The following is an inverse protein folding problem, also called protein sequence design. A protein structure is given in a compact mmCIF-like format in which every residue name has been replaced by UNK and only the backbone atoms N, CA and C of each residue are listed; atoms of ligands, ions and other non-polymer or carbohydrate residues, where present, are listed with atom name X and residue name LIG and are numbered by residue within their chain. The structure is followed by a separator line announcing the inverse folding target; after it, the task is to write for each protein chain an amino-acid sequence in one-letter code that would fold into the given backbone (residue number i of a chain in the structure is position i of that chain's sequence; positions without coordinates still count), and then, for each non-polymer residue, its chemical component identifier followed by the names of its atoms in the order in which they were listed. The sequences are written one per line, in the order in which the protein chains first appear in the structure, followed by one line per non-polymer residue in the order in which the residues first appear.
data_IF_718903789874
#
_entry.id   IF_718903789874
#
_cell.length_a   1.000
_cell.length_b   1.000
_cell.length_c   1.000
_cell.angle_alpha   90.00
_cell.angle_beta   90.00
_cell.angle_gamma   90.00
#
_symmetry.space_group_name_H-M   'P 1'
#
loop_
_entity.id
_entity.type
_entity.pdbx_description
1 polymer ?
#
# COMPACT_ATOMS: atom_id res chain seq x y z
N UNK A 1 -46.46 23.78 -75.73
CA UNK A 1 -47.42 22.89 -74.85
C UNK A 1 -45.85 22.68 -74.20
N UNK A 2 -46.17 22.67 -72.82
CA UNK A 2 -45.16 22.64 -71.59
C UNK A 2 -44.62 21.08 -71.56
N UNK A 3 -43.23 21.17 -71.53
CA UNK A 3 -42.65 20.10 -70.66
C UNK A 3 -40.93 20.29 -70.18
N UNK A 4 -40.98 20.69 -68.98
CA UNK A 4 -39.59 21.02 -68.40
C UNK A 4 -39.43 19.90 -67.71
N UNK A 5 -38.06 18.71 -68.36
CA UNK A 5 -37.97 18.04 -67.23
C UNK A 5 -37.32 18.60 -66.02
N UNK A 6 -36.68 18.04 -64.46
CA UNK A 6 -36.26 18.15 -63.55
C UNK A 6 -34.92 17.58 -63.68
N UNK A 7 -34.14 18.06 -63.53
CA UNK A 7 -32.52 17.54 -63.10
C UNK A 7 -32.80 17.05 -61.29
N UNK A 8 -32.47 15.69 -61.06
CA UNK A 8 -32.03 15.64 -60.07
C UNK A 8 -30.66 15.22 -59.25
N UNK A 9 -30.22 16.40 -58.86
CA UNK A 9 -28.90 16.26 -58.26
C UNK A 9 -28.74 15.05 -57.00
N UNK A 10 -28.28 14.27 -57.34
CA UNK A 10 -27.94 13.05 -56.42
C UNK A 10 -26.60 13.76 -55.46
N UNK A 11 -26.62 14.47 -54.30
CA UNK A 11 -25.82 14.66 -53.24
C UNK A 11 -25.54 13.05 -52.92
N UNK A 12 -24.40 12.69 -52.93
CA UNK A 12 -23.72 12.08 -52.56
C UNK A 12 -22.78 12.46 -51.61
N UNK A 13 -23.44 12.24 -50.11
CA UNK A 13 -22.94 12.27 -48.47
C UNK A 13 -22.28 11.22 -48.72
N UNK A 14 -20.86 11.54 -48.58
CA UNK A 14 -19.68 11.10 -48.19
C UNK A 14 -19.62 10.93 -46.68
N UNK A 15 -20.14 9.93 -46.15
CA UNK A 15 -19.65 9.51 -44.56
C UNK A 15 -18.06 9.31 -44.53
N UNK A 16 -17.40 10.07 -43.88
CA UNK A 16 -16.14 10.23 -43.41
C UNK A 16 -16.02 9.46 -42.37
N UNK A 17 -15.86 8.43 -42.16
CA UNK A 17 -15.40 7.37 -40.48
C UNK A 17 -14.21 8.29 -39.85
N UNK A 18 -14.77 9.01 -39.23
CA UNK A 18 -12.93 9.16 -38.24
C UNK A 18 -13.31 7.81 -37.54
N UNK A 19 -12.27 7.13 -37.38
CA UNK A 19 -12.11 6.59 -35.83
C UNK A 19 -12.14 7.39 -34.65
N UNK A 20 -12.81 6.97 -34.15
CA UNK A 20 -12.93 7.57 -32.93
C UNK A 20 -11.59 6.47 -32.41
N UNK A 21 -10.53 7.24 -31.48
CA UNK A 21 -9.65 6.49 -30.63
C UNK A 21 -10.68 6.54 -29.52
N UNK A 22 -11.06 4.99 -29.21
CA UNK A 22 -10.93 4.97 -27.55
C UNK A 22 -10.37 5.29 -26.93
N UNK A 23 -10.03 5.49 -25.75
CA UNK A 23 -8.90 6.26 -25.30
C UNK A 23 -9.46 4.90 -24.23
N UNK A 24 -8.43 4.31 -23.84
CA UNK A 24 -8.83 2.89 -23.20
C UNK A 24 -8.64 3.65 -21.38
N UNK A 25 -9.48 3.35 -20.68
CA UNK A 25 -9.14 3.91 -19.34
C UNK A 25 -8.74 3.04 -18.23
N UNK A 26 -7.18 3.25 -18.29
CA UNK A 26 -6.47 2.81 -17.50
C UNK A 26 -7.44 2.27 -16.20
N UNK A 27 -7.60 0.94 -15.90
CA UNK A 27 -8.70 0.59 -14.67
C UNK A 27 -7.49 0.61 -13.50
N UNK A 28 -8.57 1.36 -12.66
CA UNK A 28 -7.36 1.46 -11.81
C UNK A 28 -6.94 0.27 -10.38
N UNK A 29 -5.77 0.12 -9.82
CA UNK A 29 -5.44 -0.65 -9.22
C UNK A 29 -6.14 -1.32 -8.03
N UNK A 30 -6.75 -2.21 -8.32
CA UNK A 30 -7.67 -2.83 -6.62
C UNK A 30 -6.45 -3.46 -5.40
N UNK A 31 -6.42 -2.27 -4.84
CA UNK A 31 -5.25 -2.18 -3.36
C UNK A 31 -5.92 -3.16 -2.24
N UNK A 32 -4.86 -4.09 -1.24
CA UNK A 32 -5.52 -4.13 0.04
C UNK A 32 -4.30 -3.66 1.05
N UNK A 33 -4.68 -2.85 1.51
CA UNK A 33 -3.53 -2.39 2.23
C UNK A 33 -3.43 -3.08 4.09
N UNK A 34 -2.65 -3.17 4.61
CA UNK A 34 -2.14 -4.02 5.65
C UNK A 34 -1.02 -3.12 6.47
N UNK A 35 -1.58 -2.47 7.73
CA UNK A 35 -0.66 -1.41 8.45
C UNK A 35 -0.48 -1.85 9.73
N UNK A 36 0.80 -1.70 10.35
CA UNK A 36 0.81 -1.87 11.52
C UNK A 36 0.01 -0.75 12.87
N UNK A 37 -0.05 0.59 12.03
CA UNK A 37 -0.47 1.65 12.66
C UNK A 37 -0.25 1.74 14.12
N UNK A 38 0.74 1.81 14.25
CA UNK A 38 1.11 1.87 15.86
C UNK A 38 2.19 2.68 15.97
N UNK A 39 3.56 1.97 15.82
CA UNK A 39 4.65 2.65 16.10
C UNK A 39 5.61 3.72 15.58
N UNK A 40 5.12 3.82 14.17
CA UNK A 40 5.73 5.44 14.19
C UNK A 40 4.94 5.59 12.88
N UNK A 41 4.88 7.00 12.53
CA UNK A 41 3.77 7.81 12.05
C UNK A 41 3.65 7.55 10.34
N UNK A 42 4.45 6.98 10.20
CA UNK A 42 4.29 6.87 8.38
C UNK A 42 3.28 6.13 7.64
N UNK A 43 2.72 4.75 8.64
CA UNK A 43 1.65 4.35 8.41
C UNK A 43 0.38 4.91 8.10
N UNK A 44 0.14 6.07 8.68
CA UNK A 44 -0.78 7.35 8.96
C UNK A 44 -0.37 8.37 7.63
N UNK A 45 0.55 8.07 7.30
CA UNK A 45 1.15 9.12 5.94
C UNK A 45 0.82 8.34 4.49
N UNK A 46 1.25 6.86 4.80
CA UNK A 46 0.69 6.20 3.52
C UNK A 46 -1.05 6.03 3.17
N UNK A 47 -1.46 5.89 3.97
CA UNK A 47 -2.92 6.10 4.24
C UNK A 47 -3.53 7.33 3.62
N UNK A 48 -2.86 8.72 3.90
CA UNK A 48 -3.17 9.97 3.37
C UNK A 48 -2.93 9.35 1.51
N UNK A 49 -1.43 9.59 1.17
CA UNK A 49 -1.45 8.83 -0.06
C UNK A 49 -2.10 8.41 -0.53
N UNK A 50 -2.20 6.77 -0.38
CA UNK A 50 -2.97 6.21 -0.86
C UNK A 50 -4.92 6.63 -0.77
N UNK A 51 -5.34 7.45 -0.09
CA UNK A 51 -6.36 7.72 -0.02
C UNK A 51 -6.39 8.64 -0.97
N UNK A 52 -5.12 10.26 -1.43
CA UNK A 52 -5.00 10.87 -2.63
C UNK A 52 -5.05 10.01 -4.27
N UNK A 53 -3.70 9.02 -3.67
CA UNK A 53 -4.38 7.78 -5.39
C UNK A 53 -5.49 7.45 -4.85
N UNK A 54 -6.20 6.93 -4.80
CA UNK A 54 -7.71 6.77 -4.44
C UNK A 54 -8.57 8.22 -5.47
N UNK A 55 -8.61 9.03 -4.84
CA UNK A 55 -9.36 10.32 -4.95
C UNK A 55 -9.04 11.14 -6.54
N UNK A 56 -7.55 10.50 -7.04
CA UNK A 56 -7.01 10.81 -8.33
C UNK A 56 -7.44 9.14 -9.25
N UNK A 57 -8.59 8.66 -8.65
CA UNK A 57 -9.20 7.39 -9.53
C UNK A 57 -7.30 6.38 -9.76
N UNK A 58 -6.87 6.14 -9.34
CA UNK A 58 -5.54 5.49 -9.66
C UNK A 58 -5.23 4.06 -9.26
N UNK A 59 -6.22 4.02 -7.89
CA UNK A 59 -6.63 2.80 -7.43
C UNK A 59 -8.01 2.86 -6.36
N UNK A 60 -8.48 1.54 -6.28
CA UNK A 60 -9.83 0.63 -5.76
C UNK A 60 -9.21 0.73 -4.56
N UNK A 61 -9.67 1.03 -2.97
CA UNK A 61 -9.00 0.25 -2.41
C UNK A 61 -10.54 -0.65 -1.32
N UNK A 62 -9.76 -1.86 -1.37
CA UNK A 62 -10.28 -2.99 -0.96
C UNK A 62 -10.79 -3.03 0.43
N UNK A 63 -9.89 -3.07 1.26
CA UNK A 63 -9.89 -3.18 2.71
C UNK A 63 -8.22 -2.60 3.08
N UNK A 64 -8.53 -1.72 4.60
CA UNK A 64 -7.34 -0.93 4.99
C UNK A 64 -7.16 -1.88 6.43
N UNK A 65 -6.56 -3.25 6.78
CA UNK A 65 -6.45 -3.89 7.81
C UNK A 65 -5.11 -3.81 8.95
N UNK A 66 -5.20 -3.94 10.08
CA UNK A 66 -4.27 -3.56 10.96
C UNK A 66 -3.69 -5.17 11.12
N UNK A 67 -1.92 -5.49 11.20
CA UNK A 67 -1.59 -6.36 11.54
C UNK A 67 -0.58 -6.25 13.08
N UNK A 68 -1.17 -5.39 14.17
CA UNK A 68 -0.78 -5.15 15.39
C UNK A 68 -2.21 -4.99 16.17
N UNK A 69 -2.02 -5.54 17.71
CA UNK A 69 -3.14 -5.73 18.90
C UNK A 69 -3.15 -4.76 19.04
N UNK A 70 -2.01 -3.74 19.16
CA UNK A 70 -2.84 -2.19 19.77
C UNK A 70 -4.57 -1.87 19.65
N UNK A 71 -4.95 -1.64 21.08
CA UNK A 71 -6.55 -1.38 20.99
C UNK A 71 -7.16 -0.31 20.02
N UNK A 72 -6.44 0.61 19.45
CA UNK A 72 -6.64 1.34 19.40
C UNK A 72 -6.11 1.57 17.65
N UNK A 73 -5.28 0.81 16.98
CA UNK A 73 -4.95 0.61 15.68
C UNK A 73 -5.99 0.88 14.53
N UNK A 74 -7.19 -0.04 14.73
CA UNK A 74 -8.21 0.13 13.83
C UNK A 74 -9.25 1.44 13.98
N UNK A 75 -9.40 1.51 15.14
CA UNK A 75 -9.61 2.74 15.58
C UNK A 75 -9.32 4.04 14.59
N UNK A 76 -7.94 4.16 14.61
CA UNK A 76 -6.81 5.06 14.15
C UNK A 76 -7.45 4.88 12.95
N UNK A 77 -7.27 3.77 12.06
CA UNK A 77 -6.95 3.84 10.57
C UNK A 77 -8.93 3.82 10.08
N UNK A 78 -9.81 3.55 10.69
CA UNK A 78 -11.19 3.50 10.63
C UNK A 78 -11.65 5.60 10.38
N UNK A 79 -10.78 6.25 11.79
CA UNK A 79 -10.94 7.76 11.77
C UNK A 79 -9.72 8.30 10.52
N UNK A 80 -8.67 7.77 10.02
CA UNK A 80 -8.14 8.29 8.84
C UNK A 80 -9.53 7.97 7.40
N UNK A 81 -9.89 6.92 7.11
CA UNK A 81 -10.43 6.09 6.14
C UNK A 81 -11.97 7.35 6.23
N UNK A 82 -12.30 7.23 7.41
CA UNK A 82 -13.11 8.24 7.58
C UNK A 82 -13.44 10.03 6.95
N UNK A 83 -12.28 10.54 7.88
CA UNK A 83 -11.62 11.90 7.22
C UNK A 83 -11.75 12.01 5.41
N UNK A 84 -11.05 11.04 4.82
CA UNK A 84 -10.87 11.02 3.43
C UNK A 84 -12.63 10.35 2.75
N UNK A 85 -13.43 10.69 3.68
CA UNK A 85 -14.69 9.98 3.03
C UNK A 85 -15.11 8.37 2.46
N UNK A 86 -14.36 7.56 3.09
CA UNK A 86 -14.51 5.92 2.83
C UNK A 86 -14.53 5.38 3.72
N UNK A 87 -15.46 5.65 4.99
CA UNK A 87 -15.96 5.34 6.42
C UNK A 87 -16.23 3.76 6.24
N UNK A 88 -17.34 3.07 4.94
CA UNK A 88 -17.52 1.75 5.00
C UNK A 88 -16.18 0.54 4.35
N UNK A 89 -15.40 0.93 4.39
CA UNK A 89 -14.08 0.59 4.19
C UNK A 89 -13.92 -0.89 4.83
N UNK A 90 -14.13 -2.10 5.12
CA UNK A 90 -13.42 -3.20 5.48
C UNK A 90 -12.46 -3.15 6.34
N UNK A 91 -12.27 -3.62 7.75
CA UNK A 91 -11.06 -3.31 8.74
C UNK A 91 -11.25 -4.58 9.51
N UNK A 92 -10.00 -4.65 9.61
CA UNK A 92 -9.81 -6.00 10.84
C UNK A 92 -8.89 -6.16 11.50
N UNK A 93 -8.35 -6.59 12.64
CA UNK A 93 -6.88 -6.59 13.20
C UNK A 93 -6.84 -8.47 13.09
N UNK A 94 -5.39 -8.57 13.79
CA UNK A 94 -5.19 -10.08 14.40
C UNK A 94 -6.12 -10.52 15.75
N UNK A 95 -6.80 -11.26 15.31
CA UNK A 95 -7.09 -12.00 16.07
C UNK A 95 -6.17 -13.15 17.68
N UNK A 96 -5.98 -13.06 18.51
CA UNK A 96 -5.50 -13.58 19.61
C UNK A 96 -4.20 -13.20 19.61
N UNK A 97 -2.55 -13.56 18.53
CA UNK A 97 -1.44 -13.47 18.22
C UNK A 97 -0.95 -12.13 17.64
N UNK A 98 -0.70 -10.86 17.92
CA UNK A 98 0.22 -10.41 16.97
C UNK A 98 1.55 -9.25 17.82
N UNK A 99 1.57 -8.12 16.96
CA UNK A 99 2.56 -7.71 18.12
C UNK A 99 1.90 -6.26 18.68
N UNK A 100 2.03 -5.97 19.91
CA UNK A 100 1.69 -4.95 20.38
C UNK A 100 3.30 -3.94 20.90
N UNK A 101 2.59 -3.08 21.15
CA UNK A 101 4.02 -1.86 21.26
C UNK A 101 2.98 -0.72 21.70
N UNK A 102 3.91 0.37 22.42
CA UNK A 102 3.18 1.36 22.84
C UNK A 102 3.11 2.64 21.79
N UNK A 103 2.12 2.87 21.08
CA UNK A 103 1.24 4.10 20.36
C UNK A 103 1.85 5.26 20.87
N UNK A 104 2.35 6.73 19.94
CA UNK A 104 1.72 8.16 20.85
C UNK A 104 0.66 8.54 20.41
N UNK A 105 0.44 7.67 19.20
CA UNK A 105 -0.78 8.62 18.58
C UNK A 105 -2.06 7.65 18.22
N UNK A 106 -2.66 6.41 18.53
CA UNK A 106 -3.33 6.11 17.85
C UNK A 106 -4.83 6.16 18.52
N UNK A 107 -4.45 6.16 19.96
CA UNK A 107 -4.97 6.85 20.95
C UNK A 107 -5.79 8.09 20.39
N UNK A 108 -4.95 9.13 20.52
CA UNK A 108 -5.47 9.94 20.15
C UNK A 108 -6.47 9.98 19.15
N UNK A 109 -5.89 9.68 17.68
CA UNK A 109 -7.04 9.28 16.21
C UNK A 109 -7.97 8.16 17.34
N UNK A 110 -7.86 7.49 17.51
CA UNK A 110 -9.55 6.56 17.85
C UNK A 110 -10.25 7.50 18.81
N UNK A 111 -10.20 8.62 19.67
CA UNK A 111 -10.81 8.96 20.71
C UNK A 111 -11.54 10.47 20.02
N UNK A 112 -10.52 10.73 19.55
CA UNK A 112 -11.08 12.55 19.04
C UNK A 112 -11.70 12.27 17.60
N UNK A 113 -11.57 11.21 17.01
CA UNK A 113 -12.01 11.28 15.32
C UNK A 113 -13.28 10.16 15.36
N UNK A 114 -14.55 10.58 14.15
CA UNK A 114 -15.31 9.99 13.99
C UNK A 114 -14.89 8.44 13.54
N UNK A 115 -15.16 7.44 13.98
CA UNK A 115 -14.62 6.02 13.59
C UNK A 115 -15.89 5.16 14.47
N UNK A 116 -15.33 3.48 14.05
CA UNK A 116 -16.71 2.58 14.08
C UNK A 116 -16.08 2.19 15.34
N UNK A 117 -14.92 1.99 15.68
CA UNK A 117 -14.32 1.09 16.60
C UNK A 117 -14.08 2.34 17.90
N UNK A 118 -14.24 1.77 18.73
CA UNK A 118 -14.06 2.37 20.00
C UNK A 118 -13.40 1.63 20.86
N UNK A 119 -12.85 1.66 22.14
CA UNK A 119 -11.65 0.49 22.57
C UNK A 119 -11.95 -0.72 23.06
N UNK A 120 -13.32 -0.55 23.75
CA UNK A 120 -14.13 -1.95 23.73
C UNK A 120 -14.73 -2.48 22.49
N UNK A 121 -14.56 -2.39 21.50
CA UNK A 121 -15.41 -2.42 20.45
C UNK A 121 -15.11 -3.42 19.74
N UNK A 122 -15.83 -4.68 19.33
CA UNK A 122 -15.03 -6.21 18.72
C UNK A 122 -14.54 -5.53 17.28
N UNK A 123 -13.04 -5.80 17.19
CA UNK A 123 -13.08 -5.64 15.24
C UNK A 123 -13.03 -6.96 14.59
N UNK A 124 -13.52 -6.97 13.86
CA UNK A 124 -13.16 -8.22 12.58
C UNK A 124 -12.01 -8.82 12.42
N UNK A 125 -11.90 -10.46 12.88
CA UNK A 125 -10.59 -10.78 12.13
C UNK A 125 -9.94 -10.64 10.84
N UNK A 126 -8.70 -9.95 10.82
CA UNK A 126 -8.33 -9.71 9.61
C UNK A 126 -8.07 -10.41 8.90
N UNK A 127 -7.84 -11.95 9.46
CA UNK A 127 -7.81 -13.53 8.54
C UNK A 127 -9.16 -13.33 7.35
N UNK A 128 -10.16 -13.43 8.65
CA UNK A 128 -11.65 -13.41 7.68
C UNK A 128 -11.75 -11.96 6.77
N UNK A 129 -11.84 -10.96 7.20
CA UNK A 129 -11.35 -9.82 5.87
C UNK A 129 -11.00 -9.92 4.98
N UNK A 130 -9.46 -10.60 5.08
CA UNK A 130 -8.65 -11.03 3.76
C UNK A 130 -9.56 -12.11 2.88
N UNK A 131 -9.94 -13.26 3.49
CA UNK A 131 -10.81 -14.05 2.88
C UNK A 131 -12.09 -13.86 2.25
N UNK A 132 -12.42 -13.04 2.82
CA UNK A 132 -13.81 -12.34 2.05
C UNK A 132 -13.84 -11.39 1.08
N UNK A 133 -13.04 -10.51 1.31
CA UNK A 133 -12.46 -9.44 0.46
C UNK A 133 -11.76 -10.28 -0.92
N UNK A 134 -11.30 -10.94 -0.91
CA UNK A 134 -10.42 -11.07 -2.05
C UNK A 134 -10.98 -12.46 -2.59
N UNK A 135 -12.14 -13.09 -2.20
CA UNK A 135 -12.87 -14.44 -2.56
C UNK A 135 -13.89 -13.42 -3.45
N UNK A 136 -14.13 -11.99 -2.96
CA UNK A 136 -14.92 -10.70 -3.96
C UNK A 136 -14.26 -10.79 -5.23
N UNK A 137 -13.31 -10.87 -5.42
CA UNK A 137 -12.67 -10.33 -6.86
C UNK A 137 -12.12 -11.27 -7.54
N UNK A 138 -12.27 -10.83 -8.73
CA UNK A 138 -11.42 -11.32 -10.29
C UNK A 138 -10.27 -11.75 -9.74
N UNK A 139 -9.91 -13.28 -11.03
CA UNK A 139 -8.54 -13.88 -10.45
C UNK A 139 -7.24 -12.66 -11.06
N UNK A 140 -6.10 -12.95 -10.37
CA UNK A 140 -5.29 -11.92 -11.04
C UNK A 140 -5.28 -10.34 -10.96
N UNK A 141 -6.26 -10.26 -10.09
CA UNK A 141 -6.59 -8.41 -9.79
C UNK A 141 -5.98 -7.75 -8.64
N UNK A 142 -5.74 -8.35 -7.99
CA UNK A 142 -5.61 -7.50 -6.88
C UNK A 142 -4.20 -7.53 -6.23
N UNK A 143 -3.46 -6.34 -5.74
CA UNK A 143 -2.63 -6.09 -5.43
C UNK A 143 -2.42 -5.42 -3.78
N UNK A 144 -1.98 -6.55 -2.82
CA UNK A 144 -1.60 -6.52 -1.38
C UNK A 144 -0.40 -5.96 -1.12
N UNK A 145 -0.78 -5.10 -0.17
CA UNK A 145 0.07 -3.68 0.50
C UNK A 145 0.70 -4.24 1.67
N UNK A 146 1.73 -4.69 2.37
CA UNK A 146 1.95 -4.59 3.60
C UNK A 146 3.46 -3.57 4.35
N UNK A 147 2.80 -2.82 4.57
CA UNK A 147 3.65 -1.71 5.53
C UNK A 147 3.77 -2.09 7.29
N UNK A 148 3.39 -2.80 7.79
CA UNK A 148 3.02 -3.84 8.88
C UNK A 148 3.71 -4.98 8.78
N UNK A 149 3.74 -6.08 9.78
CA UNK A 149 4.01 -7.31 10.16
C UNK A 149 3.37 -8.22 9.39
N UNK A 150 3.70 -8.82 9.00
CA UNK A 150 3.44 -10.42 8.15
C UNK A 150 2.34 -11.16 9.06
N UNK A 151 2.28 -11.10 10.44
CA UNK A 151 1.27 -12.10 10.59
C UNK A 151 -0.23 -12.44 10.55
N UNK A 152 -0.49 -11.32 9.89
CA UNK A 152 -1.95 -11.37 8.80
C UNK A 152 -1.79 -12.32 7.53
N UNK A 153 -0.51 -12.22 6.53
CA UNK A 153 -0.29 -13.12 5.59
C UNK A 153 0.03 -14.15 5.97
N UNK A 154 0.65 -14.68 6.85
CA UNK A 154 1.06 -15.71 7.46
C UNK A 154 -0.39 -16.77 7.91
N UNK A 155 -1.07 -15.59 8.57
CA UNK A 155 -2.26 -16.91 8.85
C UNK A 155 -3.42 -17.10 7.55
N UNK A 156 -3.31 -16.21 6.59
CA UNK A 156 -4.08 -16.26 5.55
C UNK A 156 -3.29 -17.25 4.93
N UNK A 157 -2.14 -17.65 5.07
CA UNK A 157 -1.58 -18.70 3.99
C UNK A 157 -1.68 -20.00 4.42
N UNK A 158 -1.60 -20.17 5.96
CA UNK A 158 -2.11 -21.30 6.58
C UNK A 158 -3.09 -21.90 7.06
N UNK A 159 -4.24 -20.99 6.36
CA UNK A 159 -5.81 -20.98 6.52
C UNK A 159 -6.19 -22.23 6.02
N UNK A 160 -6.27 -23.36 6.62
CA UNK A 160 -6.76 -24.79 5.43
C UNK A 160 -8.19 -24.24 4.65
N UNK A 161 -8.59 -25.13 3.57
CA UNK A 161 -9.31 -25.14 2.89
C UNK A 161 -11.05 -25.80 3.74
N UNK A 162 -11.69 -25.20 3.53
CA UNK A 162 -13.02 -26.02 4.72
C UNK A 162 -14.32 -25.18 4.28
N UNK A 163 -15.55 -25.45 4.33
CA UNK A 163 -17.25 -24.72 4.34
C UNK A 163 -17.14 -24.59 3.35
N UNK A 164 -16.45 -24.92 1.95
CA UNK A 164 -16.99 -24.52 0.94
C UNK A 164 -15.42 -23.39 -0.01
N UNK A 165 -14.72 -23.13 0.75
CA UNK A 165 -13.66 -21.93 0.84
C UNK A 165 -12.46 -22.10 0.31
N UNK A 166 -11.82 -22.18 -0.15
CA UNK A 166 -10.64 -22.26 -0.59
C UNK A 166 -9.59 -22.49 0.45
N UNK A 167 -8.20 -22.78 0.27
CA UNK A 167 -7.01 -22.80 1.20
C UNK A 167 -6.93 -20.83 1.08
N UNK A 168 -6.23 -20.59 1.94
CA UNK A 168 -5.71 -19.10 1.62
C UNK A 168 -4.53 -19.43 0.66
N UNK A 169 -3.64 -19.91 0.81
CA UNK A 169 -2.60 -20.00 -0.15
C UNK A 169 -3.09 -20.11 -1.82
N UNK A 170 -4.29 -21.04 -2.04
CA UNK A 170 -5.16 -21.53 -2.93
C UNK A 170 -5.91 -19.90 -3.60
N UNK A 171 -6.00 -19.20 -2.52
CA UNK A 171 -6.70 -17.89 -2.55
C UNK A 171 -5.61 -16.81 -3.04
N UNK A 172 -4.89 -16.67 -2.43
CA UNK A 172 -3.47 -15.81 -2.64
C UNK A 172 -3.36 -16.09 -4.25
N UNK A 173 -3.27 -17.49 -4.31
CA UNK A 173 -2.27 -17.90 -5.94
C UNK A 173 -3.37 -17.46 -6.79
N UNK A 174 -4.92 -17.61 -6.81
CA UNK A 174 -5.84 -17.10 -7.51
C UNK A 174 -6.02 -15.89 -7.58
N UNK A 175 -5.42 -14.76 -6.77
CA UNK A 175 -6.51 -13.27 -6.19
C UNK A 175 -5.48 -12.68 -6.61
N UNK A 176 -4.07 -12.82 -6.26
CA UNK A 176 -3.20 -12.07 -5.94
C UNK A 176 -2.28 -11.57 -6.78
N UNK A 177 -2.16 -10.77 -7.50
CA UNK A 177 -1.48 -10.16 -8.62
C UNK A 177 0.09 -9.86 -8.38
N UNK A 178 0.01 -9.14 -7.32
CA UNK A 178 1.25 -8.65 -6.67
C UNK A 178 1.01 -8.62 -5.27
N UNK A 179 2.49 -8.60 -4.32
CA UNK A 179 2.55 -8.70 -3.18
C UNK A 179 3.96 -7.12 -3.18
N UNK A 180 3.17 -6.31 -2.56
CA UNK A 180 4.08 -5.34 -2.40
C UNK A 180 4.55 -4.93 -0.81
N UNK A 181 5.97 -5.09 -0.45
CA UNK A 181 6.17 -5.32 0.76
C UNK A 181 7.42 -4.21 1.39
N UNK A 182 6.91 -3.56 2.25
CA UNK A 182 7.73 -2.79 2.85
C UNK A 182 8.64 -3.53 4.25
N UNK A 183 9.85 -3.66 3.68
CA UNK A 183 10.65 -4.66 4.70
C UNK A 183 12.14 -4.75 3.64
N UNK A 184 13.06 -4.88 4.77
CA UNK A 184 14.27 -5.67 4.05
C UNK A 184 15.26 -4.19 3.89
N UNK A 185 16.81 -4.87 3.99
CA UNK A 185 17.91 -4.11 3.87
C UNK A 185 18.59 -4.47 2.67
N UNK A 186 18.61 -4.33 1.45
CA UNK A 186 18.50 -4.73 -0.01
C UNK A 186 20.47 -4.38 -0.37
N UNK A 187 21.71 -4.10 0.79
CA UNK A 187 22.56 -3.41 0.51
C UNK A 187 23.88 -4.04 0.23
N UNK A 188 24.82 -3.86 -0.79
CA UNK A 188 25.87 -4.65 -1.35
C UNK A 188 25.94 -5.41 -2.68
N UNK A 189 26.71 -6.29 -3.10
CA UNK A 189 26.50 -7.24 -3.99
C UNK A 189 27.56 -8.58 -3.72
N UNK A 190 26.90 -9.73 -3.37
CA UNK A 190 25.65 -9.79 -3.43
C UNK A 190 24.49 -8.97 -2.44
N UNK A 191 23.24 -8.71 -2.49
CA UNK A 191 22.42 -7.81 -1.78
C UNK A 191 22.19 -8.45 -0.57
N UNK A 192 22.37 -8.05 0.70
CA UNK A 192 22.12 -8.84 2.07
C UNK A 192 21.97 -7.69 2.84
N UNK A 193 20.91 -8.56 3.89
CA UNK A 193 20.75 -7.47 5.28
C UNK A 193 21.58 -7.38 6.05
N UNK A 194 21.54 -5.84 6.86
CA UNK A 194 22.24 -5.38 7.66
C UNK A 194 20.83 -5.19 9.02
N UNK A 195 20.71 -6.28 10.02
CA UNK A 195 19.78 -5.75 10.91
C UNK A 195 20.29 -4.69 11.77
N UNK A 196 21.40 -4.37 11.85
CA UNK A 196 21.40 -2.97 12.52
C UNK A 196 21.30 -1.96 11.86
N UNK A 197 21.12 -1.88 11.18
CA UNK A 197 20.29 -0.62 10.45
C UNK A 197 18.73 -0.46 11.15
N UNK A 198 18.35 -2.21 10.84
CA UNK A 198 16.87 -2.87 11.41
C UNK A 198 16.02 -2.76 10.35
N UNK A 199 15.10 -4.18 10.84
CA UNK A 199 14.56 -4.68 9.73
C UNK A 199 13.29 -4.97 10.54
N UNK A 200 12.01 -3.60 10.96
CA UNK A 200 11.30 -3.73 12.14
C UNK A 200 9.91 -4.59 11.74
N UNK A 201 10.01 -5.02 10.72
CA UNK A 201 8.24 -5.79 9.45
C UNK A 201 8.96 -6.55 9.67
N UNK A 202 10.06 -7.22 9.68
CA UNK A 202 10.36 -8.73 9.51
C UNK A 202 10.95 -9.18 10.97
N UNK A 203 11.56 -8.26 12.24
CA UNK A 203 12.00 -8.59 12.99
C UNK A 203 10.94 -8.91 14.15
N UNK A 204 9.77 -8.26 13.90
CA UNK A 204 8.48 -8.27 15.12
C UNK A 204 7.85 -9.38 15.19
N UNK A 205 7.20 -9.86 14.32
CA UNK A 205 7.29 -11.78 14.15
C UNK A 205 8.00 -12.43 12.74
N UNK A 206 9.45 -12.67 13.49
CA UNK A 206 9.94 -13.05 12.61
C UNK A 206 9.77 -14.44 12.25
N UNK A 207 8.70 -15.48 12.35
CA UNK A 207 8.33 -16.53 12.03
C UNK A 207 7.15 -16.23 10.90
N UNK A 208 6.06 -15.10 10.99
CA UNK A 208 5.35 -14.99 9.89
C UNK A 208 5.90 -14.50 9.03
N UNK A 209 7.41 -13.49 9.16
CA UNK A 209 8.08 -12.50 8.25
C UNK A 209 8.58 -13.92 7.41
N UNK A 210 9.08 -14.99 7.71
CA UNK A 210 9.94 -16.42 7.58
C UNK A 210 9.03 -16.88 6.87
N UNK A 211 7.65 -17.07 7.32
CA UNK A 211 6.77 -18.24 6.86
C UNK A 211 6.66 -17.60 5.43
N UNK A 212 5.86 -16.21 5.39
CA UNK A 212 5.48 -15.74 4.58
C UNK A 212 6.22 -15.29 3.22
N UNK A 213 7.84 -14.90 3.54
CA UNK A 213 8.76 -14.79 2.14
C UNK A 213 9.02 -16.05 1.53
N UNK A 214 9.29 -17.26 2.42
CA UNK A 214 9.60 -18.09 1.97
C UNK A 214 8.56 -18.77 1.16
N UNK A 215 7.01 -18.98 1.46
CA UNK A 215 5.79 -19.66 1.02
C UNK A 215 4.79 -18.57 -0.04
N UNK A 216 5.04 -17.09 -0.22
CA UNK A 216 4.16 -16.58 -0.76
C UNK A 216 3.94 -16.71 -2.52
N UNK A 217 2.76 -17.38 -2.63
CA UNK A 217 2.94 -18.03 -4.27
C UNK A 217 2.56 -17.27 -5.30
N UNK A 218 2.76 -16.00 -5.09
CA UNK A 218 2.60 -14.46 -6.51
C UNK A 218 3.90 -14.38 -6.31
N UNK A 219 4.06 -12.85 -7.40
CA UNK A 219 4.90 -12.14 -7.02
C UNK A 219 5.27 -11.06 -6.19
N UNK A 220 6.18 -10.84 -5.78
CA UNK A 220 7.05 -9.67 -4.46
C UNK A 220 7.39 -8.99 -4.99
N UNK A 221 7.29 -7.64 -5.01
CA UNK A 221 8.20 -6.61 -4.50
C UNK A 221 8.60 -5.86 -3.16
N UNK A 222 10.03 -5.93 -3.01
CA UNK A 222 10.46 -5.39 -1.93
C UNK A 222 10.96 -4.05 -1.40
N UNK A 223 10.28 -2.83 -1.04
CA UNK A 223 10.70 -1.95 -0.75
C UNK A 223 11.57 -1.77 0.73
N UNK A 224 12.78 -1.71 0.29
CA UNK A 224 14.07 -1.60 1.17
C UNK A 224 14.44 -0.35 1.90
N UNK A 225 14.68 -0.63 3.18
CA UNK A 225 15.45 0.74 3.85
C UNK A 225 16.13 1.60 3.15
N UNK A 226 17.04 1.09 2.61
CA UNK A 226 17.94 1.53 1.85
C UNK A 226 17.31 2.75 0.49
N UNK A 227 16.51 1.99 0.14
CA UNK A 227 15.43 3.27 -1.05
C UNK A 227 14.63 3.93 -0.26
N UNK A 228 13.70 3.53 1.02
CA UNK A 228 12.73 4.36 1.57
C UNK A 228 12.64 4.48 2.96
N UNK A 229 13.82 4.44 3.38
CA UNK A 229 13.94 4.66 4.73
C UNK A 229 14.78 5.05 5.65
N UNK A 230 15.66 4.83 6.59
CA UNK A 230 17.09 5.32 6.63
C UNK A 230 17.99 4.49 6.14
N UNK A 231 19.19 4.04 5.45
CA UNK A 231 19.59 5.36 5.40
C UNK A 231 19.27 6.45 3.95
N UNK A 232 17.98 6.01 3.38
CA UNK A 232 18.12 6.46 1.82
C UNK A 232 18.41 8.15 1.73
N UNK A 233 17.78 8.58 2.94
CA UNK A 233 17.52 10.12 3.09
C UNK A 233 16.40 10.90 2.84
N UNK A 234 15.53 10.08 2.18
CA UNK A 234 14.48 10.40 1.45
C UNK A 234 13.57 10.88 2.81
N UNK A 235 12.71 12.10 2.58
CA UNK A 235 11.89 12.64 3.94
C UNK A 235 10.44 13.51 3.71
N UNK A 236 9.47 13.25 4.26
CA UNK A 236 8.69 14.44 3.69
C UNK A 236 7.44 14.46 5.30
N UNK A 237 6.46 15.41 5.64
CA UNK A 237 5.64 15.29 6.24
C UNK A 237 5.79 16.93 7.56
N UNK A 238 6.70 17.54 7.13
CA UNK A 238 6.63 18.56 7.65
C UNK A 238 5.38 19.99 6.88
N UNK A 239 5.20 19.66 5.83
CA UNK A 239 3.89 20.49 5.19
C UNK A 239 2.56 20.20 5.90
N UNK A 240 2.96 19.13 6.58
CA UNK A 240 1.29 18.24 6.88
C UNK A 240 0.94 19.60 8.47
N UNK A 241 1.43 20.23 8.90
CA UNK A 241 1.37 21.64 9.73
C UNK A 241 0.96 22.84 8.80
N UNK A 242 0.49 22.94 7.94
CA UNK A 242 -0.24 23.58 6.79
C UNK A 242 -1.53 23.05 6.64
N UNK A 243 -1.58 21.66 6.65
CA UNK A 243 -3.29 21.27 6.06
C UNK A 243 -4.17 21.72 7.70
N UNK A 244 -5.68 21.40 7.26
CA UNK A 244 -6.50 21.46 8.73
C UNK A 244 -5.91 21.14 9.96
N UNK A 245 -6.01 21.80 11.12
CA UNK A 245 -6.25 20.99 12.33
C UNK A 245 -6.62 19.55 12.70
N UNK A 246 -8.03 19.78 12.14
CA UNK A 246 -8.74 18.49 11.89
C UNK A 246 -7.98 16.74 11.16
N UNK A 247 -6.96 17.36 10.42
CA UNK A 247 -6.43 16.35 9.59
C UNK A 247 -5.72 15.28 10.67
N UNK A 248 -6.26 14.20 10.54
CA UNK A 248 -5.77 12.79 11.32
C UNK A 248 -4.32 12.51 11.42
N UNK A 249 -3.63 12.60 10.01
CA UNK A 249 -2.56 12.05 9.60
C UNK A 249 -1.55 13.28 10.09
N UNK A 250 -2.23 14.52 10.04
CA UNK A 250 -1.56 15.86 10.82
C UNK A 250 -1.05 15.80 11.99
N UNK A 251 -2.20 14.86 13.41
CA UNK A 251 -2.07 14.97 14.25
C UNK A 251 -1.47 13.55 14.87
N UNK A 252 -1.29 12.74 13.71
CA UNK A 252 -0.53 11.71 14.15
C UNK A 252 0.76 11.82 14.03
N UNK A 253 1.56 12.62 13.18
CA UNK A 253 2.82 13.32 13.17
C UNK A 253 3.12 14.28 14.36
N UNK A 254 2.26 15.25 14.75
CA UNK A 254 2.33 16.05 15.82
C UNK A 254 2.54 15.24 16.89
N UNK A 255 1.77 14.34 17.58
CA UNK A 255 1.84 13.72 18.20
C UNK A 255 2.56 12.47 18.56
N UNK A 256 3.64 11.66 17.80
CA UNK A 256 4.79 11.22 17.41
C UNK A 256 5.97 12.04 17.23
N UNK A 257 5.78 13.30 17.08
CA UNK A 257 7.09 14.24 17.26
C UNK A 257 6.80 14.64 18.85
N UNK A 258 5.85 14.91 19.08
CA UNK A 258 5.69 16.10 20.03
C UNK A 258 5.87 17.57 19.76
N UNK A 259 5.84 17.32 18.43
CA UNK A 259 6.07 18.89 17.70
C UNK A 259 5.16 19.27 16.31
N UNK A 260 4.75 20.26 15.96
CA UNK A 260 4.42 20.39 14.62
C UNK A 260 5.65 20.61 13.81
N UNK A 261 5.09 20.08 12.25
CA UNK A 261 6.36 20.65 10.94
C UNK A 261 7.56 19.91 10.77
N UNK A 262 7.44 18.71 11.50
CA UNK A 262 8.63 16.96 11.48
C UNK A 262 8.42 16.73 10.02
N UNK A 263 9.08 16.23 9.48
CA UNK A 263 9.50 15.23 8.45
C UNK A 263 9.84 13.65 9.14
N UNK A 264 9.45 13.09 8.62
CA UNK A 264 9.93 11.34 8.46
C UNK A 264 10.06 10.74 7.50
N UNK A 265 10.98 9.38 7.55
CA UNK A 265 11.21 8.84 6.38
C UNK A 265 10.00 8.30 5.96
N UNK A 266 9.60 7.55 4.39
CA UNK A 266 8.94 7.76 3.35
C UNK A 266 8.69 6.12 3.24
N UNK A 267 8.90 4.92 4.21
CA UNK A 267 8.86 3.97 4.26
C UNK A 267 7.85 3.44 3.53
N UNK A 268 6.32 3.73 4.31
CA UNK A 268 5.21 3.12 3.81
C UNK A 268 4.62 3.89 2.44
N UNK A 269 4.97 5.35 2.87
CA UNK A 269 4.36 6.03 1.53
C UNK A 269 5.09 6.02 -0.07
N UNK A 270 6.28 5.38 0.16
CA UNK A 270 7.16 4.87 -0.97
C UNK A 270 6.26 3.54 -1.11
N UNK A 271 6.36 2.70 -0.41
CA UNK A 271 5.55 1.18 -0.64
C UNK A 271 4.23 1.92 -1.32
N UNK A 272 3.14 2.56 -0.96
CA UNK A 272 1.93 2.51 -1.74
C UNK A 272 2.27 2.99 -2.93
N UNK A 273 2.80 4.21 -3.06
CA UNK A 273 3.24 4.70 -4.28
C UNK A 273 3.79 3.87 -5.50
N UNK A 274 4.65 3.13 -5.22
CA UNK A 274 4.98 2.42 -6.27
C UNK A 274 4.14 1.22 -6.42
N UNK A 275 3.04 0.65 -5.71
CA UNK A 275 1.76 -0.18 -5.35
C UNK A 275 1.18 -0.10 -6.25
N UNK A 276 0.92 1.71 -6.35
CA UNK A 276 -0.11 2.18 -7.17
C UNK A 276 0.47 2.52 -8.90
N UNK A 277 1.80 3.11 -9.01
CA UNK A 277 2.16 3.66 -9.88
C UNK A 277 2.85 3.06 -10.57
N UNK A 278 3.54 1.90 -9.98
CA UNK A 278 4.56 1.26 -10.70
C UNK A 278 6.41 1.87 -10.27
N UNK A 279 7.11 1.69 -11.07
CA UNK A 279 8.39 1.39 -11.15
C UNK A 279 8.58 3.12 -11.86
N UNK A 280 8.50 3.96 -12.77
CA UNK A 280 7.69 4.75 -13.22
C UNK A 280 9.13 5.72 -13.92
N UNK A 281 9.66 6.68 -13.01
CA UNK A 281 10.58 7.48 -13.30
C UNK A 281 10.94 7.61 -11.52
N UNK A 282 10.41 6.80 -10.78
CA UNK A 282 11.14 6.43 -9.14
C UNK A 282 12.15 5.81 -9.06
N UNK A 283 11.59 4.71 -9.19
CA UNK A 283 12.73 3.24 -9.11
C UNK A 283 12.90 2.45 -10.45
N UNK A 284 14.25 1.86 -10.06
CA UNK A 284 14.25 0.53 -10.79
C UNK A 284 14.25 -0.61 -10.10
N UNK A 285 14.36 -2.27 -10.91
CA UNK A 285 13.58 -3.20 -10.17
C UNK A 285 14.92 -4.18 -10.42
N UNK A 286 15.59 -5.08 -9.38
CA UNK A 286 16.63 -5.95 -9.58
C UNK A 286 15.16 -7.22 -9.50
N UNK A 287 14.87 -8.31 -10.91
CA UNK A 287 14.12 -9.00 -10.87
C UNK A 287 14.44 -10.66 -11.17
N UNK A 288 16.07 -10.77 -10.98
CA UNK A 288 16.69 -12.01 -10.99
C UNK A 288 16.97 -12.40 -9.69
N UNK A 289 16.44 -13.33 -9.72
CA UNK A 289 17.19 -14.24 -8.13
C UNK A 289 16.09 -13.75 -7.13
N UNK A 290 16.34 -14.41 -5.62
CA UNK A 290 15.58 -13.83 -4.75
C UNK A 290 16.15 -13.93 -3.10
N UNK A 291 15.24 -13.94 -2.13
CA UNK A 291 15.52 -14.01 -0.89
C UNK A 291 15.70 -15.17 -0.29
N UNK A 292 17.49 -15.00 0.07
CA UNK A 292 17.51 -16.50 0.74
C UNK A 292 17.54 -16.18 2.75
N UNK A 293 16.25 -15.75 2.99
CA UNK A 293 15.79 -15.74 4.50
C UNK A 293 16.23 -16.79 5.45
N UNK A 294 16.81 -16.44 6.46
CA UNK A 294 17.08 -17.40 7.48
C UNK A 294 15.91 -17.48 8.63
N UNK A 295 16.39 -18.14 9.47
CA UNK A 295 14.96 -17.90 10.81
C UNK A 295 15.01 -16.81 11.47
N UNK A 296 16.12 -16.13 11.85
CA UNK A 296 16.06 -14.53 12.32
C UNK A 296 16.01 -12.94 11.48
N UNK A 297 15.83 -13.95 10.58
CA UNK A 297 15.65 -12.74 9.47
C UNK A 297 16.48 -12.30 8.46
N UNK A 298 17.54 -12.81 8.84
CA UNK A 298 18.87 -12.42 8.09
C UNK A 298 18.94 -13.17 7.05
N UNK A 299 19.35 -12.05 5.30
CA UNK A 299 19.09 -12.79 4.30
C UNK A 299 20.39 -12.46 3.70
N UNK A 300 20.43 -13.23 2.34
CA UNK A 300 21.65 -12.84 1.15
C UNK A 300 20.40 -13.03 0.11
N UNK A 301 20.67 -12.24 -1.03
CA UNK A 301 19.48 -12.58 -2.42
C UNK A 301 20.55 -13.11 -2.99
N UNK A 302 20.34 -14.37 -3.40
CA UNK A 302 21.15 -15.13 -4.08
C UNK A 302 20.50 -15.17 -6.20
N UNK A 303 21.00 -14.54 -6.57
CA UNK A 303 20.67 -14.71 -8.16
C UNK A 303 20.48 -15.77 -9.29
N UNK A 304 20.82 -17.30 -8.75
CA UNK A 304 20.50 -18.22 -9.05
C UNK A 304 19.27 -19.01 -8.82
N UNK A 305 18.62 -18.25 -7.59
CA UNK A 305 17.18 -18.59 -7.46
C UNK A 305 15.64 -18.01 -8.73
N UNK A 306 15.84 -19.32 -9.09
CA UNK A 306 14.25 -18.71 -9.80
C UNK A 306 13.03 -18.94 -9.17
N UNK A 307 12.69 -17.52 -8.71
CA UNK A 307 11.80 -17.42 -8.04
C UNK A 307 10.84 -16.12 -8.74
N UNK A 308 10.06 -15.36 -7.82
CA UNK A 308 9.21 -14.34 -8.39
C UNK A 308 9.39 -13.60 -7.95
N UNK A 309 10.83 -12.84 -6.77
CA UNK A 309 10.93 -11.84 -6.06
C UNK A 309 11.73 -10.69 -6.76
N UNK A 310 11.87 -9.78 -6.69
CA UNK A 310 11.96 -8.53 -6.67
C UNK A 310 12.42 -7.35 -5.57
N UNK A 311 13.23 -6.66 -5.90
CA UNK A 311 13.50 -5.61 -4.42
C UNK A 311 13.39 -4.06 -5.61
N UNK A 312 13.27 -3.09 -5.08
CA UNK A 312 13.59 -1.68 -5.57
C UNK A 312 14.86 -1.27 -5.25
N UNK A 313 15.30 -0.73 -6.41
CA UNK A 313 16.61 0.27 -6.48
C UNK A 313 16.29 1.65 -6.98
N UNK A 314 17.24 2.73 -6.06
CA UNK A 314 17.21 3.95 -6.48
C UNK A 314 17.53 4.24 -7.87
N UNK A 315 16.56 5.13 -8.62
CA UNK A 315 17.55 5.99 -9.95
C UNK A 315 18.76 6.65 -9.53
N UNK A 316 19.63 6.30 -10.36
CA UNK A 316 20.61 7.22 -10.63
C UNK A 316 20.89 8.27 -11.47
N UNK A 317 20.88 9.24 -11.56
CA UNK A 317 20.90 10.54 -12.43
C UNK A 317 22.43 11.03 -12.21
N UNK A 318 23.58 10.88 -13.46
CA UNK A 318 24.32 12.24 -13.35
C UNK A 318 25.31 11.71 -12.12
N UNK A 319 24.87 10.75 -11.15
CA UNK A 319 25.77 10.13 -9.69
C UNK A 319 24.46 10.46 -9.21
N UNK A 320 23.68 11.21 -9.10
CA UNK A 320 22.41 12.04 -8.07
C UNK A 320 21.60 10.95 -7.88
N UNK A 321 21.04 10.24 -6.69
CA UNK A 321 19.31 10.09 -6.67
C UNK A 321 18.72 11.41 -7.29
N UNK A 322 17.55 10.61 -7.33
CA UNK A 322 16.24 11.15 -8.12
C UNK A 322 15.30 11.65 -6.60
N UNK A 323 15.67 11.78 -5.39
CA UNK A 323 15.16 11.51 -4.47
C UNK A 323 14.26 12.76 -4.06
N UNK A 324 15.24 13.97 -4.29
CA UNK A 324 13.94 15.18 -4.79
C UNK A 324 12.64 15.36 -5.32
N UNK A 325 12.91 14.63 -6.41
CA UNK A 325 11.56 14.26 -7.30
C UNK A 325 10.39 13.39 -6.76
N UNK A 326 10.97 11.97 -5.64
CA UNK A 326 10.25 11.15 -5.17
C UNK A 326 9.22 12.53 -3.77
N UNK A 327 10.34 12.88 -3.06
CA UNK A 327 9.42 13.81 -1.81
C UNK A 327 8.81 14.87 -2.53
N UNK A 328 8.66 15.23 -3.46
CA UNK A 328 8.06 16.04 -4.26
C UNK A 328 6.93 15.35 -4.29
N UNK A 329 6.63 14.58 -4.90
CA UNK A 329 5.41 13.63 -5.54
C UNK A 329 4.75 13.09 -4.35
N UNK A 330 5.56 12.76 -3.20
CA UNK A 330 4.66 12.18 -2.20
C UNK A 330 4.24 13.57 -1.19
N UNK A 331 5.30 14.58 -1.16
CA UNK A 331 4.10 15.48 -0.55
C UNK A 331 3.45 15.97 -0.73
N UNK A 332 2.98 16.18 -2.07
CA UNK A 332 1.92 16.54 -2.80
C UNK A 332 0.74 15.63 -2.87
N UNK A 333 1.33 14.28 -2.35
CA UNK A 333 -0.47 13.45 -2.63
C UNK A 333 -0.56 13.71 -1.03
N UNK A 334 0.62 13.95 0.16
CA UNK A 334 0.08 13.73 1.60
C UNK A 334 -0.47 14.41 2.23
N UNK A 335 0.05 15.99 1.45
CA UNK A 335 -1.01 16.94 1.89
C UNK A 335 -2.45 16.90 1.41
N UNK A 336 -2.81 16.39 -0.12
CA UNK A 336 -4.04 16.71 -0.83
C UNK A 336 -5.23 16.41 0.71
N UNK A 337 -5.57 17.33 0.33
CA UNK A 337 -7.32 17.29 0.66
C UNK A 337 -8.32 16.30 0.28
N UNK A 338 -9.39 15.82 0.80
CA UNK A 338 -9.94 14.63 0.48
C UNK A 338 -10.60 15.49 -0.65
N UNK A 339 -10.72 14.35 -1.25
CA UNK A 339 -12.16 14.77 -2.46
C UNK A 339 -13.26 15.32 -2.30
N UNK A 340 -13.62 14.51 -1.52
CA UNK A 340 -15.12 14.51 -0.83
C UNK A 340 -14.97 14.84 0.87
N UNK A 341 -15.44 15.96 0.92
CA UNK A 341 -15.47 16.01 2.56
C UNK A 341 -17.08 15.46 3.53
N UNK A 342 -16.39 14.82 4.28
CA UNK A 342 -17.51 14.16 5.30
C UNK A 342 -18.12 15.55 6.17
N UNK A 343 -19.60 15.76 6.05
CA UNK A 343 -19.88 17.02 6.98
C UNK A 343 -19.80 17.35 7.73
#
# INVERSE_FOLDING_TARGET
MKHWAPFLWCLATALSFWPVLAIQAVEPVKLFFDTDMMTDCDDAGAMAVLHSLADLGECEILATVVSSTDRWSAASVDAINTYYGRPALPIGMPRGHGVQLPSRFTKRLGQDFPNRFGADTEVPDALLVYRDVLEGQPDDTVVVVTVGYLTNLRDLLLLPAGDGHASGKDLVQRKVRLWVCMGGNFIGYPPKDDLRLGNVNFQRDAKAAVEVIRNWPTPVVFAGREVCSVPSGLQVGASLAQTPPTNPVRIAYEHYFGAPGRSRHVADLATVLFAVRGPRDYWEIESRGGMEIQDDCRFEWNFDLANRQSYLLKIQREGKPNDRYIEAVLDELLTSPPAKRVP
#
